data_IF_600513791753
#
_entry.id   IF_600513791753
#
_cell.length_a   1.000
_cell.length_b   1.000
_cell.length_c   1.000
_cell.angle_alpha   90.00
_cell.angle_beta   90.00
_cell.angle_gamma   90.00
#
_symmetry.space_group_name_H-M   'P 1'
#
loop_
_entity.id
_entity.type
_entity.pdbx_description
1 polymer ?
#
# COMPACT_ATOMS: atom_id res chain seq x y z
N UNK A 1 8.42 63.22 -6.72
CA UNK A 1 8.15 61.74 -5.60
C UNK A 1 7.52 60.98 -6.64
N UNK A 2 6.40 61.61 -7.45
CA UNK A 2 5.64 60.68 -8.90
C UNK A 2 6.11 59.26 -9.03
N UNK A 3 6.85 60.23 -10.00
CA UNK A 3 7.85 59.40 -11.14
C UNK A 3 8.66 58.26 -10.39
N UNK A 4 9.28 58.06 -9.77
CA UNK A 4 10.10 57.49 -8.39
C UNK A 4 9.12 56.33 -7.98
N UNK A 5 8.02 56.43 -7.63
CA UNK A 5 6.67 55.48 -7.24
C UNK A 5 6.27 55.10 -8.47
N UNK A 6 5.73 55.96 -9.51
CA UNK A 6 5.45 54.89 -10.99
C UNK A 6 6.55 53.89 -11.25
N UNK A 7 8.26 54.56 -11.25
CA UNK A 7 9.03 53.14 -11.67
C UNK A 7 8.95 52.09 -10.95
N UNK A 8 9.08 52.29 -9.40
CA UNK A 8 9.04 51.09 -8.65
C UNK A 8 7.96 50.32 -8.55
N UNK A 9 6.80 50.91 -9.08
CA UNK A 9 5.08 49.98 -9.34
C UNK A 9 5.77 49.26 -10.89
N UNK A 10 6.18 49.77 -11.56
CA UNK A 10 6.12 49.02 -12.93
C UNK A 10 7.39 48.38 -12.62
N UNK A 11 8.50 48.12 -11.48
CA UNK A 11 9.51 47.00 -11.63
C UNK A 11 8.75 45.80 -10.89
N UNK A 12 7.73 45.92 -9.79
CA UNK A 12 7.54 44.79 -9.28
C UNK A 12 6.29 44.34 -10.00
N UNK A 13 5.57 45.07 -11.38
CA UNK A 13 4.73 44.29 -12.28
C UNK A 13 5.66 43.37 -12.89
N UNK A 14 6.76 43.67 -13.62
CA UNK A 14 7.43 43.09 -14.65
C UNK A 14 8.28 42.32 -13.02
N UNK A 15 8.45 42.17 -12.10
CA UNK A 15 9.28 40.82 -11.36
C UNK A 15 7.84 40.13 -11.29
N UNK A 16 6.57 40.59 -10.82
CA UNK A 16 5.61 39.43 -10.61
C UNK A 16 5.55 38.80 -11.71
N UNK A 17 5.36 39.34 -13.43
CA UNK A 17 4.93 38.92 -14.80
C UNK A 17 6.35 37.86 -15.00
N UNK A 18 7.26 38.30 -14.64
CA UNK A 18 8.55 37.47 -14.83
C UNK A 18 8.61 36.17 -14.17
N UNK A 19 8.17 36.01 -12.99
CA UNK A 19 8.12 35.10 -12.07
C UNK A 19 6.77 33.87 -12.53
N UNK A 20 5.99 35.01 -12.92
CA UNK A 20 4.48 33.95 -13.31
C UNK A 20 4.77 33.16 -14.73
N UNK A 21 5.79 33.72 -15.59
CA UNK A 21 6.40 32.95 -16.56
C UNK A 21 7.12 32.26 -16.29
N UNK A 22 8.30 32.12 -15.53
CA UNK A 22 9.15 31.60 -15.70
C UNK A 22 8.40 30.31 -14.47
N UNK A 23 7.43 30.64 -13.67
CA UNK A 23 6.35 29.22 -13.54
C UNK A 23 5.76 28.84 -14.30
N UNK A 24 5.08 28.87 -15.34
CA UNK A 24 4.37 28.47 -16.13
C UNK A 24 5.65 27.65 -17.44
N UNK A 25 6.83 28.10 -17.42
CA UNK A 25 7.78 27.46 -18.33
C UNK A 25 7.95 26.25 -17.37
N UNK A 26 8.41 26.40 -16.58
CA UNK A 26 8.89 25.16 -15.65
C UNK A 26 7.95 24.30 -15.14
N UNK A 27 6.70 24.74 -15.37
CA UNK A 27 5.31 23.64 -15.47
C UNK A 27 5.29 22.92 -17.12
N UNK A 28 5.29 23.83 -17.84
CA UNK A 28 5.62 23.35 -19.25
C UNK A 28 6.72 22.55 -19.95
N UNK A 29 8.03 22.96 -19.13
CA UNK A 29 9.29 21.36 -19.28
C UNK A 29 8.96 20.83 -18.48
N UNK A 30 8.25 20.70 -17.02
CA UNK A 30 7.69 19.79 -15.92
C UNK A 30 7.26 18.43 -16.32
N UNK A 31 8.16 17.64 -17.27
CA UNK A 31 7.62 16.19 -17.50
C UNK A 31 6.69 15.86 -16.76
N UNK A 32 5.47 15.39 -17.61
CA UNK A 32 4.12 15.43 -16.84
C UNK A 32 4.23 13.79 -16.23
N UNK A 33 4.05 13.90 -14.81
CA UNK A 33 4.40 12.59 -13.73
C UNK A 33 3.20 12.21 -14.96
N UNK A 34 3.61 10.73 -15.06
CA UNK A 34 2.71 9.99 -15.95
C UNK A 34 1.80 9.31 -15.11
N UNK A 35 1.74 9.27 -14.10
CA UNK A 35 1.03 8.45 -12.54
C UNK A 35 0.06 9.37 -11.94
N UNK A 36 -1.09 9.22 -11.83
CA UNK A 36 -2.06 10.32 -10.67
C UNK A 36 -2.07 9.04 -9.39
N UNK A 37 -1.71 8.15 -9.82
CA UNK A 37 -1.84 7.68 -8.23
C UNK A 37 -0.63 6.36 -8.30
N UNK A 38 -0.01 5.80 -7.26
CA UNK A 38 0.78 4.98 -6.94
C UNK A 38 -0.24 4.11 -6.00
N UNK A 39 -0.66 2.77 -6.25
CA UNK A 39 -1.27 1.73 -5.05
C UNK A 39 -0.56 1.23 -4.40
N UNK A 40 -0.28 0.67 -3.52
CA UNK A 40 0.48 -0.06 -2.49
C UNK A 40 -0.36 -1.54 -2.11
N UNK A 41 -0.07 -2.70 -2.07
CA UNK A 41 0.29 -3.88 -1.14
C UNK A 41 0.62 -3.27 0.46
N UNK A 42 0.24 -3.92 1.12
CA UNK A 42 0.16 -4.04 2.57
C UNK A 42 1.39 -4.59 3.18
N UNK A 43 1.24 -5.82 3.11
CA UNK A 43 2.30 -7.18 3.62
C UNK A 43 3.44 -7.41 2.74
N UNK A 44 4.49 -7.14 3.24
CA UNK A 44 6.04 -7.58 2.34
C UNK A 44 6.54 -6.25 1.24
N UNK A 45 5.23 -5.16 1.05
CA UNK A 45 5.49 -4.30 0.47
C UNK A 45 5.49 -2.89 1.87
N UNK A 46 4.79 -2.34 2.71
CA UNK A 46 4.88 -1.19 3.29
C UNK A 46 5.01 -2.07 4.74
N UNK A 47 5.16 -2.97 5.23
CA UNK A 47 5.44 -3.83 6.58
C UNK A 47 5.60 -5.05 6.68
N UNK A 48 6.59 -5.89 7.44
CA UNK A 48 6.38 -7.21 7.94
C UNK A 48 5.76 -7.37 9.15
N UNK A 49 4.91 -8.42 9.40
CA UNK A 49 4.05 -8.41 10.97
C UNK A 49 4.25 -9.57 11.08
N UNK A 50 4.86 -10.57 10.17
CA UNK A 50 4.80 -12.27 10.66
C UNK A 50 5.17 -12.75 12.23
N UNK A 51 5.86 -11.86 12.56
CA UNK A 51 5.91 -12.08 14.41
C UNK A 51 4.92 -12.12 15.13
N UNK A 52 4.58 -10.82 14.89
CA UNK A 52 3.53 -9.88 15.72
C UNK A 52 2.72 -11.04 15.52
N UNK A 53 1.57 -11.43 14.32
CA UNK A 53 0.72 -12.84 13.76
C UNK A 53 1.15 -13.67 14.72
N UNK A 54 2.10 -14.25 14.70
CA UNK A 54 1.93 -15.43 14.93
C UNK A 54 1.76 -15.37 16.79
N UNK A 55 2.51 -14.76 17.52
CA UNK A 55 2.71 -14.65 18.67
C UNK A 55 0.86 -14.48 19.06
N UNK A 56 0.01 -13.39 18.19
CA UNK A 56 -1.46 -12.99 18.46
C UNK A 56 -1.96 -14.55 18.05
N UNK A 57 -1.54 -15.05 17.17
CA UNK A 57 -2.93 -15.72 16.74
C UNK A 57 -2.26 -17.11 17.52
N UNK A 58 -1.73 -17.57 18.52
CA UNK A 58 -0.94 -18.50 19.24
C UNK A 58 -1.36 -18.12 20.46
N UNK A 59 -0.98 -17.02 20.96
CA UNK A 59 -2.38 -16.36 22.22
C UNK A 59 -3.28 -16.70 22.24
N UNK A 60 -4.13 -16.08 21.22
CA UNK A 60 -5.92 -15.97 21.09
C UNK A 60 -6.24 -17.68 21.33
N UNK A 61 -5.39 -18.82 20.43
CA UNK A 61 -5.83 -20.17 20.41
C UNK A 61 -5.41 -20.65 21.86
N UNK A 62 -4.43 -20.16 22.89
CA UNK A 62 -4.13 -21.00 23.92
C UNK A 62 -5.43 -20.63 25.13
N UNK A 63 -5.22 -19.31 24.45
CA UNK A 63 -6.28 -18.64 26.01
C UNK A 63 -7.84 -19.32 25.74
N UNK A 64 -8.03 -19.47 24.67
CA UNK A 64 -9.30 -19.91 24.10
C UNK A 64 -9.35 -21.58 24.57
N UNK A 65 -8.21 -22.64 24.37
CA UNK A 65 -8.17 -23.74 24.98
C UNK A 65 -8.12 -24.81 23.64
N UNK A 66 -7.86 -23.87 22.39
CA UNK A 66 -7.27 -24.84 21.48
C UNK A 66 -5.74 -25.49 22.04
N UNK A 67 -5.92 -27.21 21.62
CA UNK A 67 -4.67 -27.46 21.30
C UNK A 67 -2.92 -27.23 20.50
N UNK A 68 -3.70 -27.31 18.75
CA UNK A 68 -3.39 -26.65 18.16
C UNK A 68 -2.80 -25.13 17.97
N UNK A 69 -1.56 -25.72 17.36
CA UNK A 69 -0.64 -24.19 17.38
C UNK A 69 -0.26 -23.94 15.53
N UNK A 70 -0.23 -22.63 15.35
CA UNK A 70 0.52 -21.96 13.71
C UNK A 70 1.56 -21.95 14.48
N UNK A 71 2.01 -22.35 12.93
CA UNK A 71 3.72 -22.34 13.17
C UNK A 71 4.27 -21.18 12.15
N UNK A 72 5.51 -20.64 12.02
CA UNK A 72 6.06 -19.39 11.07
C UNK A 72 5.85 -19.81 9.82
N UNK A 73 5.64 -20.78 9.50
CA UNK A 73 5.70 -21.30 8.12
C UNK A 73 3.83 -21.19 7.55
N UNK A 74 3.44 -21.43 8.24
CA UNK A 74 2.16 -21.22 7.84
C UNK A 74 1.39 -19.79 8.03
N UNK A 75 2.09 -18.83 8.88
CA UNK A 75 2.02 -17.36 8.51
C UNK A 75 3.01 -17.01 7.64
N UNK A 76 3.91 -16.98 6.92
CA UNK A 76 4.42 -16.58 5.99
C UNK A 76 3.80 -17.36 4.71
N UNK A 77 3.04 -18.74 4.42
CA UNK A 77 2.46 -18.90 3.51
C UNK A 77 1.20 -18.86 3.90
N UNK A 78 0.94 -17.92 4.42
CA UNK A 78 -0.95 -17.23 3.99
C UNK A 78 -0.36 -15.43 3.58
N UNK A 79 0.76 -15.35 3.64
CA UNK A 79 0.61 -13.82 2.91
C UNK A 79 0.62 -13.70 1.56
N UNK A 80 -0.17 -12.60 1.37
CA UNK A 80 -0.91 -12.32 0.21
C UNK A 80 -2.07 -13.16 -0.56
N UNK A 81 -2.35 -14.35 0.66
CA UNK A 81 -3.50 -15.04 0.25
C UNK A 81 -4.60 -14.72 0.42
N UNK A 82 -5.98 -15.24 0.00
CA UNK A 82 -7.33 -14.67 0.39
C UNK A 82 -8.19 -15.76 2.12
N UNK A 83 -8.61 -15.12 2.79
CA UNK A 83 -9.35 -15.68 3.56
C UNK A 83 -9.61 -16.29 3.80
N UNK A 84 -10.52 -17.39 2.95
CA UNK A 84 -10.21 -18.92 2.17
C UNK A 84 -9.66 -19.42 2.30
N UNK A 85 -8.29 -19.15 1.65
CA UNK A 85 -6.84 -20.40 1.60
C UNK A 85 -6.28 -19.77 3.15
N UNK A 86 -6.28 -18.56 3.72
CA UNK A 86 -5.96 -18.41 5.27
C UNK A 86 -6.20 -19.53 6.03
N UNK A 87 -7.72 -19.87 6.06
CA UNK A 87 -8.51 -20.52 6.89
C UNK A 87 -8.24 -22.23 7.06
N UNK A 88 -7.84 -22.01 5.52
CA UNK A 88 -7.76 -24.00 5.65
C UNK A 88 -6.32 -23.73 5.60
N UNK A 89 -5.25 -23.27 5.96
CA UNK A 89 -3.93 -23.47 6.30
C UNK A 89 -4.02 -22.87 7.97
N UNK A 90 -4.92 -22.70 8.80
CA UNK A 90 -4.27 -22.28 9.84
C UNK A 90 -4.95 -23.40 10.23
N UNK A 91 -6.46 -23.73 9.80
CA UNK A 91 -7.21 -24.36 11.30
C UNK A 91 -7.89 -25.85 10.23
N UNK A 92 -6.68 -26.86 9.23
CA UNK A 92 -6.58 -27.81 8.95
C UNK A 92 -7.30 -29.05 9.37
N UNK A 93 -7.54 -28.69 11.13
CA UNK A 93 -8.23 -29.70 11.55
C UNK A 93 -9.40 -29.47 11.79
N UNK A 94 -10.12 -28.45 11.56
CA UNK A 94 -11.02 -28.18 11.60
C UNK A 94 -12.01 -29.29 10.35
N UNK A 95 -13.30 -29.58 10.30
CA UNK A 95 -13.83 -30.12 9.44
C UNK A 95 -14.70 -29.31 8.33
N UNK A 96 -15.66 -28.56 9.11
CA UNK A 96 -16.30 -27.62 8.22
C UNK A 96 -15.47 -26.22 7.65
N UNK A 97 -15.99 -25.58 6.94
CA UNK A 97 -15.36 -24.47 6.15
C UNK A 97 -15.84 -23.19 7.14
N UNK A 98 -17.54 -24.01 7.50
CA UNK A 98 -18.03 -22.35 8.64
C UNK A 98 -17.25 -22.59 9.95
N UNK A 99 -16.79 -23.48 10.19
CA UNK A 99 -16.18 -23.89 11.61
C UNK A 99 -14.48 -22.53 11.30
N UNK A 100 -14.06 -22.97 10.29
CA UNK A 100 -12.45 -22.48 9.97
C UNK A 100 -12.98 -21.37 9.27
N UNK A 101 -14.05 -20.74 9.17
CA UNK A 101 -13.81 -19.44 8.77
C UNK A 101 -14.57 -18.04 10.14
N UNK A 102 -15.20 -19.24 10.87
CA UNK A 102 -15.47 -17.92 12.53
C UNK A 102 -14.47 -18.36 13.49
N UNK A 103 -13.59 -19.22 13.49
CA UNK A 103 -12.49 -19.38 13.95
C UNK A 103 -11.24 -18.47 13.82
N UNK A 104 -11.19 -18.04 12.35
CA UNK A 104 -10.38 -17.24 11.38
C UNK A 104 -10.85 -15.82 11.86
N UNK A 105 -12.09 -15.41 11.84
CA UNK A 105 -13.10 -14.33 12.11
C UNK A 105 -12.06 -13.79 13.45
N UNK A 106 -12.57 -14.60 14.72
CA UNK A 106 -12.08 -14.42 15.78
C UNK A 106 -10.74 -13.68 15.81
N UNK A 107 -9.82 -14.79 15.34
CA UNK A 107 -8.32 -14.88 15.50
C UNK A 107 -7.82 -13.50 14.88
N UNK A 108 -8.33 -12.74 13.53
CA UNK A 108 -8.12 -12.00 12.83
C UNK A 108 -8.35 -10.70 13.45
N UNK A 109 -9.63 -10.66 14.06
CA UNK A 109 -9.90 -9.38 15.05
C UNK A 109 -9.32 -9.45 16.03
N UNK A 110 -8.68 -10.67 17.14
CA UNK A 110 -7.68 -10.35 18.18
C UNK A 110 -6.39 -9.71 17.63
N UNK A 111 -6.06 -10.00 16.30
CA UNK A 111 -4.58 -9.90 15.61
C UNK A 111 -4.54 -8.57 15.35
N UNK A 112 -5.69 -8.12 14.95
CA UNK A 112 -5.58 -6.70 14.88
C UNK A 112 -5.99 -5.31 15.51
N UNK A 113 -6.79 -5.79 17.34
CA UNK A 113 -6.68 -5.18 18.01
C UNK A 113 -5.34 -5.28 18.50
N UNK A 114 -4.09 -6.34 18.23
CA UNK A 114 -2.47 -6.57 19.13
C UNK A 114 -1.88 -5.39 17.61
N UNK A 115 -1.79 -5.58 16.57
CA UNK A 115 -1.26 -4.88 15.35
C UNK A 115 -1.66 -3.31 15.51
N UNK A 116 -2.90 -3.14 16.05
CA UNK A 116 -3.17 -1.58 16.58
C UNK A 116 -2.20 -0.58 17.45
N UNK A 117 -2.04 -1.77 18.78
CA UNK A 117 -1.30 -1.33 19.98
C UNK A 117 0.24 -1.67 19.66
N UNK A 118 0.47 -2.39 19.00
CA UNK A 118 2.01 -2.53 18.77
C UNK A 118 2.61 -2.39 17.53
N UNK A 119 1.88 -2.57 16.63
CA UNK A 119 2.19 -2.33 14.61
C UNK A 119 2.80 -3.59 14.37
N UNK A 120 3.57 -3.61 13.51
CA UNK A 120 4.33 -4.89 12.43
C UNK A 120 5.75 -3.96 12.67
N UNK A 121 6.67 -4.65 12.02
CA UNK A 121 8.00 -3.83 11.19
C UNK A 121 7.71 -3.03 9.75
N UNK A 122 7.97 -1.56 9.98
CA UNK A 122 7.85 -1.04 8.77
C UNK A 122 9.26 -1.09 7.83
N UNK A 123 9.57 -1.41 6.59
CA UNK A 123 10.45 -1.44 5.50
C UNK A 123 11.27 -0.11 6.24
N UNK A 124 12.57 -0.23 6.10
CA UNK A 124 13.38 1.06 5.97
C UNK A 124 13.25 2.49 5.06
N UNK A 125 13.07 3.66 5.26
CA UNK A 125 13.27 4.64 4.40
C UNK A 125 11.41 4.80 4.19
N UNK A 126 10.32 3.84 4.55
CA UNK A 126 9.12 3.82 4.50
C UNK A 126 8.51 5.32 4.36
N UNK A 127 8.57 6.04 5.39
CA UNK A 127 8.30 7.43 5.89
C UNK A 127 8.70 8.51 4.97
N UNK A 128 10.08 8.12 4.73
CA UNK A 128 10.67 9.43 4.04
C UNK A 128 10.33 9.41 2.37
N UNK A 129 10.37 8.03 1.74
CA UNK A 129 9.72 7.50 0.08
C UNK A 129 8.48 8.08 0.07
N UNK A 130 7.25 7.87 1.37
CA UNK A 130 5.80 8.19 1.11
C UNK A 130 5.74 9.90 1.34
N UNK A 131 6.47 10.55 2.14
CA UNK A 131 6.90 12.02 1.75
C UNK A 131 6.87 12.92 0.52
N UNK A 132 8.05 11.92 -0.29
CA UNK A 132 8.56 12.57 -1.74
C UNK A 132 7.32 12.05 -2.51
N UNK A 133 6.67 10.54 -2.38
CA UNK A 133 5.52 10.47 -3.52
C UNK A 133 4.29 11.81 -3.20
N UNK A 134 4.00 11.54 -1.58
CA UNK A 134 3.05 12.32 -1.70
C UNK A 134 3.10 13.98 -2.33
N UNK A 135 4.62 14.18 -2.68
CA UNK A 135 4.49 15.79 -3.24
C UNK A 135 3.75 15.70 -4.41
N UNK A 136 3.78 14.71 -5.24
CA UNK A 136 3.43 14.27 -6.63
C UNK A 136 2.57 13.55 -6.86
N UNK A 137 2.30 12.34 -6.49
CA UNK A 137 1.08 11.42 -6.50
C UNK A 137 0.34 11.14 -5.37
N UNK A 138 -1.39 10.94 -5.76
CA UNK A 138 -1.68 10.22 -4.76
C UNK A 138 -1.64 8.88 -4.21
N UNK A 139 -1.45 8.50 -2.77
CA UNK A 139 -1.54 7.07 -2.62
C UNK A 139 -2.47 6.53 -2.08
N UNK A 140 -2.32 5.34 -2.14
CA UNK A 140 -3.37 4.01 -1.75
C UNK A 140 -2.91 2.86 -0.79
N UNK A 141 -3.87 2.22 -0.63
CA UNK A 141 -3.73 1.20 0.08
C UNK A 141 -4.77 -0.07 -0.69
N UNK A 142 -4.48 -0.88 -1.12
CA UNK A 142 -5.04 -2.35 -2.03
C UNK A 142 -4.60 -3.52 -1.37
N UNK A 143 -5.34 -4.54 -0.48
CA UNK A 143 -4.49 -5.14 -0.08
C UNK A 143 -6.03 -6.29 0.13
N UNK A 144 -5.69 -8.15 -0.08
CA UNK A 144 -6.39 -8.87 0.77
C UNK A 144 -6.74 -9.55 1.83
N UNK A 145 -6.36 -8.55 2.65
CA UNK A 145 -6.87 -8.57 3.88
C UNK A 145 -8.27 -7.72 4.39
N UNK A 146 -9.17 -8.66 5.42
CA UNK A 146 -10.17 -7.93 6.10
C UNK A 146 -10.06 -7.14 6.56
N UNK A 147 -11.54 -6.70 6.96
CA UNK A 147 -11.75 -5.33 7.52
C UNK A 147 -10.78 -5.24 8.74
N UNK A 148 -10.57 -3.94 9.17
CA UNK A 148 -9.62 -3.24 10.31
C UNK A 148 -8.36 -3.38 10.40
N UNK A 149 -7.50 -4.57 9.38
CA UNK A 149 -6.22 -4.56 9.28
C UNK A 149 -5.27 -3.30 8.82
N UNK A 150 -5.97 -2.71 7.89
CA UNK A 150 -5.30 -1.89 7.38
C UNK A 150 -5.29 -0.89 8.22
N UNK A 151 -6.75 -0.06 8.94
CA UNK A 151 -6.79 0.68 9.93
C UNK A 151 -5.85 0.24 11.14
N UNK A 152 -5.45 -0.94 11.45
CA UNK A 152 -4.44 -1.31 12.34
C UNK A 152 -3.26 -0.59 12.16
N UNK A 153 -2.78 -0.64 10.85
CA UNK A 153 -1.37 -0.24 10.32
C UNK A 153 -1.68 1.25 10.33
N UNK A 154 -2.82 1.97 10.01
CA UNK A 154 -2.49 2.92 9.83
C UNK A 154 -2.68 3.91 10.89
N UNK A 155 -3.09 3.23 12.31
CA UNK A 155 -3.25 3.68 13.67
C UNK A 155 -1.67 3.29 14.44
N UNK A 156 -1.34 2.20 14.25
CA UNK A 156 -0.18 1.82 14.29
C UNK A 156 1.08 2.56 14.15
N UNK A 157 1.37 2.81 12.61
CA UNK A 157 2.34 3.07 12.02
C UNK A 157 2.48 5.00 11.93
N UNK A 158 1.28 5.41 12.20
CA UNK A 158 1.10 6.88 12.26
C UNK A 158 1.05 7.30 11.07
N UNK A 159 1.38 6.72 9.79
CA UNK A 159 1.59 6.83 8.24
C UNK A 159 0.01 7.10 7.56
N UNK A 160 -1.02 7.55 8.73
CA UNK A 160 -2.62 7.64 7.76
C UNK A 160 -2.34 8.75 6.86
N UNK A 161 -1.98 9.79 7.48
CA UNK A 161 -1.40 11.37 6.29
C UNK A 161 -1.26 11.10 4.81
N UNK A 162 -0.19 9.66 4.42
CA UNK A 162 -0.23 9.59 3.36
C UNK A 162 -1.02 9.02 2.67
N UNK A 163 -2.11 9.08 2.74
CA UNK A 163 -2.45 7.57 2.26
C UNK A 163 -3.95 8.33 1.81
N UNK A 164 -4.70 8.41 0.69
CA UNK A 164 -5.62 9.32 0.02
C UNK A 164 -6.98 8.42 0.54
N UNK A 165 -6.89 7.14 0.44
CA UNK A 165 -7.68 5.78 0.07
C UNK A 165 -7.28 4.75 0.42
N UNK A 166 -7.95 3.50 0.84
CA UNK A 166 -7.80 2.61 1.17
C UNK A 166 -8.63 1.62 0.89
N UNK A 167 -8.82 -0.23 0.63
CA UNK A 167 -9.70 -0.91 0.71
C UNK A 167 -9.04 -2.59 0.60
N UNK A 168 -9.74 -3.39 1.53
CA UNK A 168 -9.23 -4.66 1.60
C UNK A 168 -10.66 -5.32 0.29
N UNK A 169 -9.39 -6.22 -0.06
CA UNK A 169 -10.37 -7.27 -1.31
C UNK A 169 -11.33 -8.11 0.18
N UNK A 170 -11.43 -8.61 0.93
CA UNK A 170 -11.70 -9.24 1.21
C UNK A 170 -13.03 -8.66 2.22
N UNK A 171 -13.14 -7.35 2.42
CA UNK A 171 -13.72 -6.42 2.94
C UNK A 171 -14.95 -6.17 2.33
N UNK A 172 -14.34 -5.94 0.90
CA UNK A 172 -15.01 -5.66 -0.49
C UNK A 172 -15.91 -6.70 -1.01
N UNK A 173 -15.22 -8.20 -0.20
CA UNK A 173 -15.89 -9.33 -0.95
C UNK A 173 -15.55 -9.53 -2.68
N UNK A 174 -14.46 -9.01 -3.12
CA UNK A 174 -14.04 -8.58 -4.47
C UNK A 174 -12.70 -9.46 -4.80
N UNK A 175 -12.19 -9.49 -6.12
CA UNK A 175 -11.21 -10.00 -6.04
C UNK A 175 -9.76 -8.76 -5.97
N UNK A 176 -8.85 -9.32 -5.69
CA UNK A 176 -7.62 -7.96 -5.71
C UNK A 176 -7.64 -6.97 -7.15
N UNK A 177 -7.63 -7.54 -7.94
CA UNK A 177 -7.92 -6.98 -9.41
C UNK A 177 -8.93 -6.07 -9.54
N UNK A 178 -10.45 -6.61 -8.91
CA UNK A 178 -11.28 -5.89 -8.78
C UNK A 178 -11.35 -4.75 -7.75
N UNK A 179 -10.89 -5.01 -7.16
CA UNK A 179 -10.49 -3.74 -5.90
C UNK A 179 -9.75 -3.16 -6.34
N UNK A 180 -8.67 -2.98 -7.13
CA UNK A 180 -7.93 -1.99 -7.84
C UNK A 180 -8.56 -1.67 -8.93
N UNK A 181 -9.17 -1.65 -9.84
CA UNK A 181 -10.12 -1.29 -10.48
C UNK A 181 -11.42 -0.29 -9.48
N UNK A 182 -12.15 -0.90 -8.69
CA UNK A 182 -12.72 -0.34 -7.83
C UNK A 182 -12.12 1.32 -6.92
N UNK A 183 -11.37 0.95 -6.68
CA UNK A 183 -10.10 2.05 -6.30
C UNK A 183 -9.71 3.36 -6.91
N UNK A 184 -9.40 3.03 -8.89
CA UNK A 184 -9.24 3.58 -9.63
C UNK A 184 -10.68 4.28 -10.36
N UNK A 185 -11.48 3.39 -10.17
CA UNK A 185 -12.83 4.17 -10.57
C UNK A 185 -13.32 5.48 -9.37
N UNK A 186 -13.59 5.24 -7.99
CA UNK A 186 -14.04 5.58 -6.88
C UNK A 186 -13.49 7.22 -6.92
N UNK A 187 -12.21 7.27 -6.97
CA UNK A 187 -11.06 8.23 -7.66
C UNK A 187 -10.72 9.29 -8.72
N UNK A 188 -11.63 8.41 -9.84
CA UNK A 188 -11.20 9.18 -10.83
C UNK A 188 -9.92 9.51 -11.60
N UNK A 189 -9.02 8.12 -11.42
CA UNK A 189 -7.72 7.98 -11.70
C UNK A 189 -7.12 7.84 -12.88
N UNK A 190 -6.53 8.42 -13.93
CA UNK A 190 -6.47 7.87 -15.26
C UNK A 190 -5.85 6.97 -15.22
N UNK A 191 -4.44 6.93 -14.71
CA UNK A 191 -3.19 6.46 -14.51
C UNK A 191 -2.84 5.90 -13.20
N UNK A 192 -3.00 4.66 -12.69
CA UNK A 192 -2.32 3.98 -12.09
C UNK A 192 -1.26 3.00 -12.20
N UNK A 193 -0.30 2.74 -11.22
CA UNK A 193 0.75 1.66 -10.98
C UNK A 193 0.22 1.15 -9.74
N UNK A 194 0.97 -0.14 -9.59
CA UNK A 194 0.60 -1.34 -8.27
C UNK A 194 2.13 -1.24 -8.04
N UNK A 195 2.23 -1.61 -6.58
CA UNK A 195 3.60 -1.81 -5.81
C UNK A 195 3.05 -2.80 -5.16
N UNK A 196 3.74 -3.96 -4.84
CA UNK A 196 4.10 -5.08 -4.38
C UNK A 196 4.38 -6.37 -4.23
N UNK A 197 4.91 -7.18 -3.61
CA UNK A 197 6.06 -8.18 -3.76
C UNK A 197 6.11 -9.63 -4.12
N UNK A 198 3.95 -10.04 -4.70
CA UNK A 198 3.89 -11.19 -4.72
C UNK A 198 3.71 -11.98 -5.98
N UNK A 199 3.46 -13.16 -6.44
CA UNK A 199 2.98 -13.42 -8.02
C UNK A 199 1.29 -13.02 -8.28
N UNK A 200 0.56 -13.06 -7.40
CA UNK A 200 -0.81 -12.33 -6.60
C UNK A 200 -0.67 -10.76 -6.75
N UNK A 201 0.09 -10.04 -6.63
CA UNK A 201 0.09 -8.59 -6.84
C UNK A 201 0.34 -8.55 -8.58
N UNK A 202 1.05 -8.98 -8.93
CA UNK A 202 1.18 -9.09 -10.04
C UNK A 202 0.28 -9.26 -11.15
N UNK A 203 -0.49 -10.25 -10.55
CA UNK A 203 -1.66 -10.79 -11.54
C UNK A 203 -3.22 -9.72 -11.23
N UNK A 204 -3.04 -9.41 -9.98
CA UNK A 204 -3.80 -8.37 -10.06
C UNK A 204 -3.76 -7.05 -10.58
N UNK A 205 -2.51 -6.66 -10.66
CA UNK A 205 -2.35 -5.18 -11.23
C UNK A 205 -2.47 -5.66 -13.14
N UNK A 206 -2.39 -6.82 -13.48
CA UNK A 206 -2.63 -7.06 -14.50
C UNK A 206 -3.98 -7.72 -15.52
N UNK A 207 -4.66 -8.17 -14.26
CA UNK A 207 -6.18 -7.90 -14.11
C UNK A 207 -6.84 -6.33 -14.14
N UNK A 208 -6.89 -5.76 -13.73
CA UNK A 208 -6.86 -4.48 -13.63
C UNK A 208 -6.61 -3.46 -14.49
N UNK A 209 -5.62 -3.53 -15.66
CA UNK A 209 -4.84 -3.40 -16.80
C UNK A 209 -3.80 -2.65 -16.42
N UNK A 210 -3.12 -2.58 -15.27
CA UNK A 210 -2.27 -1.15 -14.52
C UNK A 210 -1.16 -1.89 -14.80
N UNK A 211 0.03 -1.37 -14.61
CA UNK A 211 1.83 -1.50 -14.39
C UNK A 211 1.89 -1.91 -12.80
N UNK A 212 2.81 -2.68 -13.10
CA UNK A 212 3.01 -3.68 -11.64
C UNK A 212 4.93 -2.98 -11.40
N UNK A 213 5.17 -2.59 -9.92
CA UNK A 213 6.45 -2.51 -9.63
C UNK A 213 6.40 -4.04 -8.86
N UNK A 214 7.70 -4.58 -9.09
CA UNK A 214 7.87 -5.64 -7.85
C UNK A 214 8.95 -5.55 -6.25
N UNK A 215 8.22 -4.81 -5.13
CA UNK A 215 9.08 -4.98 -4.38
C UNK A 215 9.61 -6.39 -4.01
N UNK A 216 11.05 -6.19 -4.41
CA UNK A 216 11.82 -8.03 -4.04
C UNK A 216 12.57 -7.87 -2.61
N UNK A 217 12.23 -6.81 -1.67
CA UNK A 217 12.29 -6.79 -0.35
C UNK A 217 11.47 -7.68 0.32
N UNK A 218 10.54 -7.97 0.09
CA UNK A 218 9.34 -8.14 0.26
C UNK A 218 9.30 -9.79 0.75
N UNK A 219 8.10 -10.39 0.70
CA UNK A 219 8.27 -11.94 0.71
C UNK A 219 7.88 -12.90 -0.56
N UNK A 220 7.95 -12.23 -1.74
CA UNK A 220 7.81 -12.63 -3.15
C UNK A 220 8.88 -13.22 -3.07
N UNK A 221 8.70 -14.39 -4.40
CA UNK A 221 9.86 -15.20 -5.34
C UNK A 221 10.39 -13.77 -6.16
N UNK A 222 11.24 -13.54 -7.06
CA UNK A 222 11.97 -12.48 -7.91
C UNK A 222 11.06 -13.04 -9.46
N UNK A 223 10.03 -12.56 -9.63
CA UNK A 223 9.35 -12.55 -10.70
C UNK A 223 9.52 -12.17 -11.82
N UNK A 224 11.15 -11.80 -11.88
CA UNK A 224 11.43 -11.06 -13.34
C UNK A 224 10.83 -10.27 -13.89
N UNK A 225 10.17 -9.15 -12.98
CA UNK A 225 9.25 -8.21 -13.80
C UNK A 225 9.72 -6.96 -14.39
N UNK A 226 9.24 -6.68 -15.83
CA UNK A 226 9.97 -5.11 -15.78
C UNK A 226 10.78 -3.92 -15.28
N UNK A 227 9.59 -4.09 -13.96
CA UNK A 227 10.05 -3.23 -12.99
C UNK A 227 10.12 -3.50 -11.57
N UNK A 228 10.97 -3.27 -11.25
CA UNK A 228 11.23 -4.25 -9.19
C UNK A 228 12.09 -3.05 -8.60
N UNK A 229 12.36 -2.79 -7.70
CA UNK A 229 13.20 -2.07 -6.43
C UNK A 229 13.60 -2.77 -5.64
N UNK A 230 14.80 -3.34 -5.01
CA UNK A 230 15.48 -3.53 -3.87
C UNK A 230 15.14 -3.30 -2.60
N UNK A 231 14.47 -2.10 -2.69
CA UNK A 231 14.70 -1.21 -1.69
C UNK A 231 13.11 0.01 -2.01
N UNK A 232 12.58 0.46 -0.91
CA UNK A 232 11.31 1.32 -1.48
C UNK A 232 11.59 2.50 -1.69
N UNK A 233 12.94 3.00 -0.86
CA UNK A 233 13.32 4.62 -1.21
C UNK A 233 13.97 4.45 -3.13
N UNK A 234 13.80 3.82 -3.80
CA UNK A 234 14.49 3.48 -5.13
C UNK A 234 13.17 3.65 -5.84
N UNK A 235 12.02 3.81 -5.43
CA UNK A 235 10.99 3.91 -5.92
C UNK A 235 10.65 5.20 -6.72
N UNK A 236 10.28 6.48 -6.07
CA UNK A 236 10.85 7.95 -6.55
C UNK A 236 11.33 8.10 -8.32
N UNK A 237 12.63 7.06 -7.83
CA UNK A 237 13.22 7.60 -8.76
C UNK A 237 13.01 6.69 -10.78
N UNK A 238 12.43 5.36 -10.20
CA UNK A 238 12.21 4.35 -10.93
C UNK A 238 10.69 5.02 -11.68
N UNK A 239 9.82 5.92 -11.10
CA UNK A 239 8.66 5.86 -11.37
C UNK A 239 8.33 7.19 -12.80
N UNK A 240 9.76 7.86 -12.61
CA UNK A 240 10.40 9.01 -13.66
C UNK A 240 10.98 8.39 -14.53
N UNK A 241 11.07 7.27 -14.68
CA UNK A 241 11.58 6.46 -16.00
C UNK A 241 10.66 6.09 -16.61
N UNK A 242 9.78 4.95 -16.29
CA UNK A 242 8.36 4.63 -16.70
C UNK A 242 8.16 5.29 -17.65
N UNK A 243 7.76 4.74 -18.58
CA UNK A 243 6.94 5.78 -19.62
C UNK A 243 5.60 4.33 -20.02
N UNK A 244 4.93 5.31 -20.28
CA UNK A 244 3.23 4.68 -20.95
C UNK A 244 3.44 3.90 -22.38
#
# INVERSE_FOLDING_TARGET
>A
MEKVMENSQMIESKESFLKKFISKIKDFFRKKDIFDMVIFDLDGTLWSVEETTLISINEYLETNGYEYRVTMDDVKGTMGCTFAETADRYFPMLETREERDELLTKVLDYNNERLTKVGGKLYPNLEETLKVLKGKYRISIVSNCAGGYIEAFLDSSGLCEYFEDFMGAAKEKLSKADTIKKMIQKNNVKNAIYIGDTIKDKEAAEGAGIKFVQALYGFGENLNTTYSINEINLLPNLLKEIKV
#
